data_IF_722659283965
#
_entry.id   IF_722659283965
#
_cell.length_a   1.000
_cell.length_b   1.000
_cell.length_c   1.000
_cell.angle_alpha   90.00
_cell.angle_beta   90.00
_cell.angle_gamma   90.00
#
_symmetry.space_group_name_H-M   'P 1'
#
loop_
_entity.id
_entity.type
_entity.pdbx_description
1 polymer ?
#
# COMPACT_ATOMS: atom_id res chain seq x y z
N UNK A 1 -20.16 9.74 6.55
CA UNK A 1 -19.57 10.45 5.11
C UNK A 1 -18.64 11.51 5.44
N UNK A 2 -19.57 12.96 5.55
CA UNK A 2 -18.84 14.28 5.46
C UNK A 2 -17.66 14.02 6.32
N UNK A 3 -17.48 13.90 7.82
CA UNK A 3 -16.81 13.35 8.79
C UNK A 3 -15.57 12.30 8.35
N UNK A 4 -15.47 11.49 7.63
CA UNK A 4 -14.53 10.41 7.04
C UNK A 4 -13.54 11.39 5.85
N UNK A 5 -14.50 11.73 5.12
CA UNK A 5 -13.74 13.05 4.46
C UNK A 5 -12.56 13.90 4.78
N UNK A 6 -13.47 14.74 6.00
CA UNK A 6 -12.72 15.87 6.75
C UNK A 6 -11.22 14.91 7.67
N UNK A 7 -11.45 13.57 7.60
CA UNK A 7 -10.08 13.05 8.62
C UNK A 7 -9.13 12.97 7.39
N UNK A 8 -9.68 12.58 6.06
CA UNK A 8 -8.62 11.84 5.41
C UNK A 8 -7.64 13.13 4.27
N UNK A 9 -8.83 14.66 4.47
CA UNK A 9 -7.50 15.82 4.41
C UNK A 9 -6.79 16.17 5.11
N UNK A 10 -6.02 15.57 6.23
CA UNK A 10 -5.06 15.71 7.58
C UNK A 10 -3.97 14.74 7.00
N UNK A 11 -4.24 13.41 6.47
CA UNK A 11 -3.39 12.76 5.57
C UNK A 11 -2.20 13.14 4.98
N UNK A 12 -0.83 13.09 5.60
CA UNK A 12 0.00 13.52 4.73
C UNK A 12 0.34 12.62 3.65
N UNK A 13 0.79 12.81 2.21
CA UNK A 13 1.24 12.20 1.72
C UNK A 13 2.85 11.76 2.27
N UNK A 14 3.14 10.67 1.73
CA UNK A 14 4.34 9.78 2.36
C UNK A 14 4.90 10.43 0.77
N UNK A 15 6.20 11.25 1.64
CA UNK A 15 7.72 11.62 0.39
C UNK A 15 8.52 10.65 0.43
N UNK A 16 9.17 9.96 -0.41
CA UNK A 16 10.30 9.18 -0.57
C UNK A 16 11.40 10.17 -1.56
N UNK A 17 12.34 9.46 -1.91
CA UNK A 17 13.46 10.08 -2.70
C UNK A 17 12.66 9.84 -4.18
N UNK A 18 11.98 8.62 -4.45
CA UNK A 18 11.74 8.75 -5.68
C UNK A 18 10.18 9.20 -6.02
N UNK A 19 9.39 8.63 -5.10
CA UNK A 19 7.88 8.55 -4.80
C UNK A 19 7.44 9.48 -3.88
N UNK A 20 5.92 9.25 -4.32
CA UNK A 20 4.65 10.14 -3.74
C UNK A 20 3.84 8.76 -3.25
N UNK A 21 3.53 8.55 -2.11
CA UNK A 21 2.49 7.99 -1.63
C UNK A 21 0.82 8.67 -0.93
N UNK A 22 0.17 8.46 -1.50
CA UNK A 22 -0.89 9.16 -1.39
C UNK A 22 -2.11 8.51 -0.95
N UNK A 23 -2.86 8.76 -0.32
CA UNK A 23 -3.24 7.80 0.90
C UNK A 23 -4.83 7.57 -0.14
N UNK A 24 -5.23 6.53 -0.14
CA UNK A 24 -6.81 6.17 -0.58
C UNK A 24 -7.91 7.00 -0.19
N UNK A 25 -8.62 7.51 -0.99
CA UNK A 25 -9.98 8.37 -0.08
C UNK A 25 -11.15 7.04 -0.73
N UNK A 26 -12.23 6.81 -0.28
CA UNK A 26 -13.26 6.83 -0.60
C UNK A 26 -13.79 6.63 -1.86
N UNK A 27 -13.88 8.20 -1.65
CA UNK A 27 -13.65 8.05 -3.86
C UNK A 27 -12.79 8.41 -4.46
N UNK A 28 -11.28 7.70 -3.94
CA UNK A 28 -10.57 6.98 -5.17
C UNK A 28 -10.98 5.49 -5.10
N UNK A 29 -11.19 4.82 -4.06
CA UNK A 29 -12.19 3.63 -4.22
C UNK A 29 -12.93 3.28 -5.31
N UNK A 30 -14.16 3.92 -4.71
CA UNK A 30 -14.74 4.18 -5.72
C UNK A 30 -14.67 4.41 -7.55
N UNK A 31 -14.25 5.54 -7.66
CA UNK A 31 -13.29 5.56 -9.30
C UNK A 31 -12.64 4.50 -9.45
N UNK A 32 -12.20 3.81 -8.67
CA UNK A 32 -10.48 2.82 -9.13
C UNK A 32 -11.79 1.79 -9.44
N UNK A 33 -12.61 1.18 -8.52
CA UNK A 33 -13.46 -0.21 -8.68
C UNK A 33 -14.55 0.22 -9.75
N UNK A 34 -15.19 1.43 -10.85
CA UNK A 34 -15.67 1.51 -11.73
C UNK A 34 -14.94 1.54 -13.20
N UNK A 35 -13.83 1.97 -13.09
CA UNK A 35 -12.69 1.81 -14.21
C UNK A 35 -13.01 2.69 -15.23
N UNK A 36 -13.37 3.72 -15.23
CA UNK A 36 -13.85 5.03 -15.84
C UNK A 36 -12.76 5.73 -16.37
N UNK A 37 -11.58 6.04 -15.76
CA UNK A 37 -10.70 6.81 -16.11
C UNK A 37 -10.85 8.28 -14.81
N UNK A 38 -11.95 8.26 -13.80
CA UNK A 38 -12.22 9.42 -12.90
C UNK A 38 -10.79 9.37 -11.95
N UNK A 39 -10.02 8.25 -11.71
CA UNK A 39 -9.06 8.01 -10.96
C UNK A 39 -8.01 8.78 -11.44
N UNK A 40 -7.80 9.00 -12.47
CA UNK A 40 -6.65 10.08 -13.14
C UNK A 40 -6.88 12.01 -12.69
N UNK A 41 -8.05 12.05 -12.49
CA UNK A 41 -8.51 13.12 -12.23
C UNK A 41 -8.09 13.27 -10.74
N UNK A 42 -8.68 12.23 -9.26
CA UNK A 42 -8.34 12.55 -8.43
C UNK A 42 -7.42 12.02 -7.83
N UNK A 43 -6.49 11.70 -8.52
CA UNK A 43 -4.47 11.77 -8.53
C UNK A 43 -3.75 12.57 -8.89
N UNK A 44 -4.18 13.31 -9.67
CA UNK A 44 -3.47 14.32 -10.65
C UNK A 44 -2.81 13.66 -10.83
N UNK A 45 -2.95 12.35 -11.57
CA UNK A 45 -1.76 11.25 -12.13
C UNK A 45 -2.22 10.55 -13.68
N UNK A 46 -0.83 10.73 -14.31
CA UNK A 46 -1.39 9.75 -15.33
C UNK A 46 -1.81 8.06 -14.53
N UNK A 47 -2.79 7.58 -14.87
CA UNK A 47 -3.26 6.12 -14.64
C UNK A 47 -2.45 5.29 -15.78
N UNK A 48 -1.69 4.45 -15.86
CA UNK A 48 -1.30 3.61 -17.12
C UNK A 48 -1.98 3.03 -17.34
N UNK A 49 -2.86 1.88 -18.28
CA UNK A 49 -3.59 1.45 -19.47
C UNK A 49 -3.06 -0.36 -18.14
N UNK A 50 -2.03 -0.54 -18.40
CA UNK A 50 -2.15 -1.24 -17.08
C UNK A 50 -2.35 -1.50 -16.06
N UNK A 51 -2.87 -0.39 -15.43
CA UNK A 51 -3.56 -0.46 -13.71
C UNK A 51 -4.86 -1.17 -14.09
N UNK A 52 -5.66 -1.80 -13.17
CA UNK A 52 -4.83 -2.30 -12.19
C UNK A 52 -3.86 -3.62 -12.28
N UNK A 53 -2.89 -3.81 -10.97
CA UNK A 53 -2.36 -4.99 -11.23
C UNK A 53 -3.21 -6.06 -10.80
N UNK A 54 -3.27 -7.51 -11.53
CA UNK A 54 -4.06 -8.70 -11.22
C UNK A 54 -4.24 -9.04 -10.20
N UNK A 55 -3.65 -9.08 -8.77
CA UNK A 55 -3.91 -8.91 -7.39
C UNK A 55 -5.10 -8.22 -7.38
N UNK A 56 -5.34 -7.21 -7.77
CA UNK A 56 -5.99 -6.02 -7.33
C UNK A 56 -7.72 -5.84 -7.88
N UNK A 57 -8.37 -7.06 -6.98
CA UNK A 57 -9.51 -7.47 -7.61
C UNK A 57 -10.61 -6.71 -6.19
N UNK A 58 -11.81 -6.56 -6.80
CA UNK A 58 -12.68 -5.71 -6.15
C UNK A 58 -13.06 -6.23 -5.02
N UNK A 59 -12.85 -7.41 -4.31
CA UNK A 59 -12.59 -7.88 -3.08
C UNK A 59 -11.78 -6.89 -2.33
N UNK A 60 -10.21 -6.79 -2.84
CA UNK A 60 -9.10 -5.75 -2.28
C UNK A 60 -9.79 -4.57 -1.73
N UNK A 61 -10.70 -4.25 -2.64
CA UNK A 61 -11.17 -2.41 -3.04
C UNK A 61 -12.35 -2.40 -1.64
N UNK A 62 -12.95 -3.45 -1.43
CA UNK A 62 -14.13 -3.83 -0.33
C UNK A 62 -13.56 -3.97 0.81
N UNK A 63 -12.24 -4.41 0.91
CA UNK A 63 -11.53 -4.79 2.41
C UNK A 63 -10.92 -3.32 2.91
N UNK A 64 -10.55 -2.83 1.80
CA UNK A 64 -9.85 -1.30 2.26
C UNK A 64 -10.98 -0.23 2.37
N UNK A 65 -11.88 -0.58 1.72
CA UNK A 65 -13.10 0.09 2.08
C UNK A 65 -13.76 -0.39 3.90
N UNK A 66 -14.09 -1.52 4.07
CA UNK A 66 -14.70 -1.97 5.60
C UNK A 66 -13.73 -1.42 6.29
N UNK A 67 -12.36 -1.57 5.95
CA UNK A 67 -11.21 -1.58 7.34
C UNK A 67 -10.98 0.91 7.65
N UNK A 68 -11.18 1.17 6.18
CA UNK A 68 -11.44 2.36 6.60
C UNK A 68 -12.55 3.28 7.26
N UNK A 69 -13.47 2.53 6.92
CA UNK A 69 -14.81 2.55 7.71
C UNK A 69 -15.11 1.89 9.34
N UNK A 70 -14.36 0.75 9.27
CA UNK A 70 -14.45 0.11 10.96
C UNK A 70 -13.31 0.67 11.78
N UNK A 71 -12.24 0.48 11.36
CA UNK A 71 -11.17 1.45 11.96
C UNK A 71 -10.62 2.61 11.45
N UNK A 72 -11.11 4.20 11.85
CA UNK A 72 -10.09 5.12 11.61
C UNK A 72 -9.05 5.52 11.57
N UNK A 73 -8.37 4.87 12.35
CA UNK A 73 -6.76 5.29 12.76
C UNK A 73 -6.23 4.58 11.82
N UNK A 74 -6.54 3.60 10.83
CA UNK A 74 -6.03 2.65 9.98
C UNK A 74 -5.97 3.63 8.60
N UNK A 75 -6.72 4.40 8.83
CA UNK A 75 -7.45 5.28 7.67
C UNK A 75 -5.41 6.48 7.08
N UNK A 76 -5.43 6.35 5.80
CA UNK A 76 -3.82 6.36 5.08
C UNK A 76 -2.93 5.11 5.22
N UNK A 77 -3.33 4.21 5.57
CA UNK A 77 -2.49 3.12 5.98
C UNK A 77 -2.19 2.15 4.47
N UNK A 78 -3.46 2.67 3.42
CA UNK A 78 -3.64 2.13 1.93
C UNK A 78 -3.08 3.24 0.99
N UNK A 79 -2.27 3.22 0.54
CA UNK A 79 -1.69 4.53 -0.97
C UNK A 79 -1.41 3.88 -1.82
N UNK A 80 -2.08 5.19 -2.74
CA UNK A 80 -1.22 4.98 -4.40
C UNK A 80 -0.17 5.07 -4.53
N UNK A 81 0.69 4.46 -5.05
CA UNK A 81 2.09 4.83 -5.14
C UNK A 81 2.67 5.44 -6.19
N UNK A 82 2.86 7.29 -6.05
CA UNK A 82 3.28 7.69 -7.69
C UNK A 82 4.60 8.17 -7.77
N UNK A 83 4.85 7.78 -9.13
CA UNK A 83 6.14 8.57 -9.28
C UNK A 83 6.31 9.64 -10.29
N UNK A 84 6.81 11.12 -9.79
CA UNK A 84 7.05 12.00 -10.01
C UNK A 84 8.22 12.19 -11.13
N UNK A 85 7.71 13.42 -12.50
CA UNK A 85 8.48 12.98 -13.65
C UNK A 85 9.51 14.39 -13.10
N UNK A 86 10.61 14.64 -13.80
CA UNK A 86 11.76 16.46 -13.96
C UNK A 86 10.60 17.47 -14.00
N UNK A 87 9.33 17.47 -14.79
CA UNK A 87 8.21 18.53 -14.35
C UNK A 87 7.66 18.72 -13.73
N UNK A 88 7.33 17.53 -12.44
CA UNK A 88 6.61 17.24 -11.95
C UNK A 88 5.42 16.88 -11.80
N UNK A 89 5.01 16.41 -13.56
CA UNK A 89 4.23 15.01 -14.15
C UNK A 89 4.15 14.14 -13.01
N UNK A 90 2.67 13.28 -12.83
CA UNK A 90 3.20 12.03 -11.37
C UNK A 90 2.38 10.65 -13.30
N UNK A 91 3.12 9.45 -12.33
CA UNK A 91 2.58 8.33 -12.93
C UNK A 91 1.99 7.22 -11.79
N UNK A 92 1.11 6.57 -11.56
CA UNK A 92 0.26 6.33 -10.68
C UNK A 92 1.24 4.62 -11.15
N UNK A 93 1.98 4.02 -10.45
CA UNK A 93 3.35 3.15 -10.61
C UNK A 93 2.89 1.61 -9.56
N UNK A 94 2.19 1.82 -9.12
CA UNK A 94 1.86 0.57 -7.96
C UNK A 94 1.48 1.09 -6.89
N UNK A 95 0.76 0.33 -5.21
CA UNK A 95 -0.52 0.64 -4.32
C UNK A 95 0.98 0.17 -2.96
N UNK A 96 0.44 0.09 -1.89
CA UNK A 96 0.90 -0.61 -0.83
C UNK A 96 -0.31 -0.26 -0.05
N UNK A 97 -0.35 -1.18 1.38
CA UNK A 97 -1.58 -1.37 2.34
C UNK A 97 -1.05 -1.98 2.79
N UNK A 98 -2.09 -1.36 4.68
CA UNK A 98 -1.58 -1.81 5.79
C UNK A 98 -3.30 -2.66 6.08
N UNK A 99 -2.83 -3.65 6.31
CA UNK A 99 -4.56 -4.55 7.39
C UNK A 99 -4.10 -4.92 8.29
N UNK A 100 -4.99 -4.38 9.48
CA UNK A 100 -4.71 -4.63 11.35
C UNK A 100 -5.45 -6.04 11.44
N UNK A 101 -4.20 -6.61 11.61
CA UNK A 101 -3.93 -8.52 12.25
C UNK A 101 -4.95 -8.54 13.88
N UNK A 102 -4.89 -7.57 14.88
CA UNK A 102 -4.56 -7.59 15.97
C UNK A 102 -3.85 -7.15 16.63
N UNK A 103 -4.28 -6.63 18.28
CA UNK A 103 -2.67 -7.31 19.04
C UNK A 103 -1.53 -6.17 18.70
N UNK A 104 -1.99 -4.91 17.82
CA UNK A 104 -0.73 -3.93 17.42
C UNK A 104 -0.41 -4.46 16.23
N UNK A 105 -0.68 -5.48 15.27
CA UNK A 105 -0.02 -6.21 14.32
C UNK A 105 -0.48 -5.18 13.19
N UNK A 106 0.43 -4.86 12.17
CA UNK A 106 -0.29 -4.82 10.81
C UNK A 106 0.56 -5.73 9.67
N UNK A 107 -0.44 -6.40 9.11
CA UNK A 107 0.22 -7.14 7.83
C UNK A 107 -0.05 -5.95 6.37
N UNK A 108 1.05 -5.94 5.92
CA UNK A 108 1.26 -5.07 4.53
C UNK A 108 1.01 -5.87 3.23
N UNK A 109 0.70 -5.48 2.22
CA UNK A 109 0.63 -5.63 1.23
C UNK A 109 1.47 -4.74 0.14
N UNK A 110 1.96 -5.00 -1.16
CA UNK A 110 2.90 -4.07 -1.94
C UNK A 110 2.24 -4.67 -3.01
N UNK A 111 2.09 -3.75 -4.49
CA UNK A 111 2.43 -4.16 -5.88
C UNK A 111 2.85 -3.01 -6.44
N UNK A 112 3.60 -3.31 -8.17
CA UNK A 112 4.31 -2.47 -8.28
C UNK A 112 4.36 -2.91 -10.09
N UNK A 113 3.30 -2.28 -10.48
CA UNK A 113 3.17 -2.34 -12.23
C UNK A 113 4.45 -3.12 -12.86
N UNK A 114 4.10 -3.54 -13.84
CA UNK A 114 5.12 -4.78 -14.15
C UNK A 114 6.53 -3.47 -14.83
N UNK A 115 5.87 -2.58 -15.61
CA UNK A 115 6.82 -1.81 -16.38
C UNK A 115 7.70 -1.07 -15.09
N UNK A 116 7.81 -0.67 -14.23
CA UNK A 116 8.33 -0.34 -12.70
C UNK A 116 8.70 -1.38 -12.38
N UNK A 117 8.95 -2.57 -12.18
CA UNK A 117 9.28 -3.62 -11.32
C UNK A 117 10.96 -3.50 -11.82
N UNK A 118 11.75 -4.15 -10.85
CA UNK A 118 13.11 -4.70 -10.44
C UNK A 118 14.18 -2.93 -10.58
N UNK A 119 13.41 -2.28 -10.21
CA UNK A 119 13.69 -0.53 -10.18
C UNK A 119 13.73 -0.07 -8.60
N UNK A 120 13.63 -0.86 -8.18
CA UNK A 120 12.87 -0.75 -6.02
C UNK A 120 12.58 0.25 -5.97
N UNK A 121 11.22 0.49 -6.64
CA UNK A 121 10.32 1.12 -6.37
C UNK A 121 9.27 0.76 -5.02
N UNK A 122 9.24 -0.89 -5.27
CA UNK A 122 8.10 -2.04 -4.45
C UNK A 122 8.87 -1.96 -3.01
N UNK A 123 10.51 -1.55 -2.78
CA UNK A 123 11.20 -1.76 -1.91
C UNK A 123 11.24 -0.23 -1.23
N UNK A 124 11.52 0.55 -1.78
CA UNK A 124 11.10 1.52 -1.46
C UNK A 124 9.56 2.19 -0.90
N UNK A 125 8.59 2.03 -1.41
CA UNK A 125 7.34 2.13 -1.54
C UNK A 125 7.05 1.39 0.00
N UNK A 126 7.07 0.18 -0.25
CA UNK A 126 6.83 -1.02 1.12
C UNK A 126 7.73 -0.46 2.23
N UNK A 127 8.80 0.20 2.24
CA UNK A 127 10.05 0.30 3.31
C UNK A 127 9.42 1.52 3.79
N UNK A 128 8.92 2.78 2.86
CA UNK A 128 7.78 3.98 3.56
C UNK A 128 6.68 3.81 4.25
N UNK A 129 6.10 2.88 3.91
CA UNK A 129 4.83 2.41 4.34
C UNK A 129 5.22 1.67 6.12
N UNK A 130 6.04 0.79 6.44
CA UNK A 130 6.83 0.20 7.53
C UNK A 130 7.32 1.53 8.03
N UNK A 131 7.91 2.11 7.93
CA UNK A 131 8.35 3.35 8.87
C UNK A 131 6.92 3.82 9.19
N UNK A 132 6.16 4.42 8.42
CA UNK A 132 5.03 5.07 8.87
C UNK A 132 4.07 4.25 9.55
N UNK A 133 3.98 3.12 9.80
CA UNK A 133 3.25 2.12 10.50
C UNK A 133 3.41 1.89 11.70
N UNK A 134 4.78 1.41 12.04
CA UNK A 134 5.81 1.84 12.91
C UNK A 134 5.68 3.19 14.15
N UNK A 135 5.33 4.13 13.18
CA UNK A 135 5.21 5.55 14.48
C UNK A 135 4.10 5.39 14.88
N UNK A 136 2.92 4.88 14.04
CA UNK A 136 1.50 4.73 15.03
C UNK A 136 1.70 4.45 15.90
N UNK A 137 0.27 4.91 16.88
CA UNK A 137 0.14 4.41 18.25
C UNK A 137 -1.00 3.12 18.45
N UNK A 138 -0.36 2.33 18.96
CA UNK A 138 -1.02 1.31 19.00
C UNK A 138 -0.72 -0.27 18.13
N UNK A 139 0.51 0.34 17.37
CA UNK A 139 1.08 -0.19 15.98
C UNK A 139 2.88 -1.35 17.17
N UNK A 140 2.73 -2.36 17.39
CA UNK A 140 3.80 -3.26 18.04
C UNK A 140 4.33 -3.71 16.66
N UNK A 141 4.11 -4.03 15.65
CA UNK A 141 4.82 -4.53 14.93
C UNK A 141 4.06 -4.50 13.34
N UNK A 142 4.78 -4.71 12.17
CA UNK A 142 4.50 -5.09 10.82
C UNK A 142 4.83 -6.11 10.31
N UNK A 143 4.16 -6.65 9.57
CA UNK A 143 4.26 -8.24 9.13
C UNK A 143 4.08 -8.34 7.65
N UNK A 144 4.80 -9.18 6.79
CA UNK A 144 4.03 -9.45 5.38
C UNK A 144 4.02 -11.03 5.43
N UNK A 145 3.65 -11.35 3.95
CA UNK A 145 3.78 -12.16 3.70
C UNK A 145 3.68 -12.67 2.03
N UNK A 146 4.19 -14.00 1.42
CA UNK A 146 4.37 -14.30 0.57
C UNK A 146 4.74 -15.55 0.30
N UNK A 147 4.66 -16.21 -1.01
CA UNK A 147 4.97 -17.39 -1.68
C UNK A 147 6.19 -17.78 -1.36
N UNK A 148 7.10 -18.83 -0.64
CA UNK A 148 8.50 -19.15 -0.78
C UNK A 148 9.33 -19.23 -1.83
N UNK A 149 8.39 -19.55 -2.99
CA UNK A 149 9.04 -19.39 -4.66
C UNK A 149 9.03 -17.74 -5.44
N UNK A 150 8.43 -17.18 -3.93
CA UNK A 150 8.58 -15.59 -5.11
C UNK A 150 9.71 -14.64 -4.17
N UNK A 151 10.49 -15.21 -4.48
CA UNK A 151 12.09 -14.47 -4.06
C UNK A 151 12.73 -12.93 -4.38
N UNK A 152 11.92 -12.65 -5.23
CA UNK A 152 11.80 -11.17 -5.38
C UNK A 152 11.05 -10.37 -4.16
N UNK A 153 10.05 -10.71 -3.82
CA UNK A 153 9.06 -10.34 -2.91
C UNK A 153 9.61 -10.17 -1.25
N UNK A 154 10.58 -11.62 -1.13
CA UNK A 154 11.32 -12.32 0.41
C UNK A 154 12.36 -10.80 0.43
N UNK A 155 12.89 -10.37 -1.12
CA UNK A 155 14.15 -9.56 -0.86
C UNK A 155 13.30 -8.27 -1.05
N UNK A 156 12.37 -7.94 -0.92
CA UNK A 156 11.85 -6.59 -0.73
C UNK A 156 11.57 -6.40 0.80
N UNK A 157 10.71 -7.56 1.35
CA UNK A 157 10.56 -7.49 3.15
C UNK A 157 11.72 -7.82 3.94
N UNK A 158 13.18 -8.53 3.33
CA UNK A 158 14.19 -8.29 3.87
C UNK A 158 14.78 -6.87 4.12
N UNK A 159 14.65 -6.28 2.93
CA UNK A 159 15.06 -4.87 2.86
C UNK A 159 14.31 -3.95 3.19
N UNK A 160 13.23 -4.13 3.79
CA UNK A 160 12.86 -3.32 4.92
C UNK A 160 12.43 -3.91 6.10
N UNK A 161 13.58 -4.59 6.58
CA UNK A 161 14.47 -4.49 7.55
C UNK A 161 13.44 -5.89 8.79
N UNK A 162 12.54 -6.83 7.75
CA UNK A 162 11.52 -7.43 7.86
C UNK A 162 12.50 -8.87 8.50
N UNK A 163 12.35 -9.57 9.63
CA UNK A 163 13.03 -10.62 9.83
C UNK A 163 12.00 -12.02 9.42
N UNK A 164 12.67 -13.52 8.94
CA UNK A 164 11.51 -14.50 8.98
C UNK A 164 11.23 -15.05 9.88
N UNK A 165 9.78 -15.13 9.95
CA UNK A 165 8.93 -15.37 11.09
C UNK A 165 8.07 -16.78 11.28
N UNK A 166 8.09 -17.48 10.57
CA UNK A 166 7.89 -18.86 9.72
C UNK A 166 6.84 -19.18 8.78
N UNK A 167 5.66 -20.07 8.96
CA UNK A 167 5.33 -19.89 7.98
C UNK A 167 3.59 -19.09 7.71
N UNK A 168 3.49 -18.75 6.48
CA UNK A 168 2.35 -17.70 6.75
C UNK A 168 0.91 -18.29 6.65
N UNK A 169 -0.15 -17.59 6.13
CA UNK A 169 -1.63 -18.28 6.64
C UNK A 169 -1.65 -18.93 5.93
N UNK A 170 -1.38 -19.48 4.58
CA UNK A 170 -2.21 -20.35 3.32
C UNK A 170 -0.58 -21.05 3.16
N UNK A 171 -0.68 -22.58 2.76
CA UNK A 171 0.16 -23.54 2.25
C UNK A 171 1.32 -22.86 1.10
N UNK A 172 2.88 -23.14 1.67
CA UNK A 172 3.66 -22.69 1.31
C UNK A 172 3.82 -20.97 1.16
N UNK A 173 3.29 -20.35 2.08
CA UNK A 173 3.83 -18.74 2.13
C UNK A 173 4.57 -18.85 3.24
N UNK A 174 5.61 -17.89 3.19
CA UNK A 174 6.14 -17.70 4.61
C UNK A 174 6.22 -16.10 4.83
N UNK A 175 6.70 -15.99 6.02
CA UNK A 175 5.92 -14.48 6.97
C UNK A 175 7.45 -14.00 7.74
N UNK A 176 7.07 -12.70 7.03
CA UNK A 176 8.34 -11.84 8.00
C UNK A 176 7.64 -10.75 8.34
N UNK A 177 8.49 -10.38 9.65
CA UNK A 177 7.85 -9.55 10.80
C UNK A 177 9.16 -8.48 11.06
N UNK A 178 8.63 -7.19 11.28
CA UNK A 178 9.40 -6.51 12.16
C UNK A 178 8.58 -5.58 13.43
N UNK A 179 9.38 -5.41 14.33
CA UNK A 179 8.65 -4.88 15.75
C UNK A 179 9.27 -3.26 15.36
N UNK A 180 8.33 -2.68 15.89
CA UNK A 180 8.68 -1.12 16.41
C UNK A 180 10.17 -0.88 17.14
#
# INVERSE_FOLDING_TARGET
>A
MRGLLRRLRGVPELKTRRLRLVAMTPEMLEADAAREGRLTTLLKARVPAAWPPAEWELHVLATIFANATAKPESMGWHRYTLMPDRLGRRTLVGCVGGFPRGDGVVEIGYSTLPAFQRKGYGTEAAGALVEYLLEQEGVRAVTAQTFASMAESIKVMERCGMVFAGEGDDPGTVRYRRER
#
